data_IF_999010694756
#
_entry.id   IF_999010694756
#
_cell.length_a   1.000
_cell.length_b   1.000
_cell.length_c   1.000
_cell.angle_alpha   90.00
_cell.angle_beta   90.00
_cell.angle_gamma   90.00
#
_symmetry.space_group_name_H-M   'P 1'
#
loop_
_entity.id
_entity.type
_entity.pdbx_description
1 polymer ?
#
# COMPACT_ATOMS: atom_id res chain seq x y z
N UNK A 1 -5.15 2.72 -6.91
CA UNK A 1 -6.29 1.92 -6.90
C UNK A 1 -7.53 2.33 -6.01
N UNK A 2 -7.91 3.78 -5.68
CA UNK A 2 -8.71 4.54 -5.93
C UNK A 2 -8.99 5.94 -6.88
N UNK A 3 -9.96 6.03 -7.44
CA UNK A 3 -10.09 6.79 -8.55
C UNK A 3 -10.91 8.22 -8.19
N UNK A 4 -10.81 8.81 -7.21
CA UNK A 4 -11.45 10.02 -7.33
C UNK A 4 -10.18 11.30 -7.39
N UNK A 5 -10.39 12.36 -7.80
CA UNK A 5 -10.09 13.39 -8.31
C UNK A 5 -9.03 13.89 -7.94
N UNK A 6 -9.56 14.10 -6.15
CA UNK A 6 -8.68 14.89 -5.09
C UNK A 6 -7.33 13.56 -4.70
N UNK A 7 -7.38 11.80 -4.51
CA UNK A 7 -6.50 11.32 -4.39
C UNK A 7 -5.08 11.39 -5.33
N UNK A 8 -4.76 11.90 -6.28
CA UNK A 8 -3.53 12.01 -6.69
C UNK A 8 -2.70 13.12 -6.24
N UNK A 9 -3.83 14.50 -6.15
CA UNK A 9 -3.01 15.91 -5.53
C UNK A 9 -2.74 15.72 -4.20
N UNK A 10 -3.73 15.03 -3.42
CA UNK A 10 -3.55 14.78 -2.04
C UNK A 10 -1.64 13.63 -1.88
N UNK A 11 -2.13 12.73 -2.40
CA UNK A 11 -0.47 11.85 -2.90
C UNK A 11 0.79 13.14 -2.86
N UNK A 12 0.56 14.06 -4.21
CA UNK A 12 1.60 14.32 -4.46
C UNK A 12 1.23 16.00 -3.28
N UNK A 13 0.85 15.92 -2.61
CA UNK A 13 0.95 17.06 -1.18
C UNK A 13 1.69 16.41 -0.05
N UNK A 14 1.39 15.11 0.13
CA UNK A 14 2.24 14.14 0.82
C UNK A 14 3.87 13.80 0.77
N UNK A 15 4.14 13.64 -0.57
CA UNK A 15 5.05 13.92 -1.13
C UNK A 15 5.90 14.86 -1.18
N UNK A 16 5.56 15.95 -1.52
CA UNK A 16 5.70 17.24 -1.39
C UNK A 16 6.36 17.83 0.10
N UNK A 17 5.56 17.29 0.68
CA UNK A 17 5.74 18.07 2.04
C UNK A 17 7.22 17.36 2.52
N UNK A 18 6.81 15.80 2.49
CA UNK A 18 8.56 14.71 2.79
C UNK A 18 9.71 15.08 1.63
N UNK A 19 9.67 16.19 0.98
CA UNK A 19 11.02 16.44 -0.18
C UNK A 19 11.08 15.79 -1.25
N UNK A 20 9.51 14.90 -1.54
CA UNK A 20 9.79 13.63 -2.56
C UNK A 20 8.73 14.06 -3.73
N UNK A 21 8.38 15.39 -4.16
CA UNK A 21 7.38 15.39 -4.99
C UNK A 21 7.70 15.11 -6.58
N UNK A 22 9.00 14.73 -6.93
CA UNK A 22 9.42 14.40 -7.95
C UNK A 22 8.69 12.77 -8.37
N UNK A 23 8.49 12.23 -7.25
CA UNK A 23 8.10 11.01 -7.12
C UNK A 23 6.65 10.78 -8.04
N UNK A 24 6.85 9.53 -9.36
CA UNK A 24 5.45 9.67 -10.36
C UNK A 24 4.28 9.24 -9.58
N UNK A 25 3.17 9.82 -10.15
CA UNK A 25 2.04 9.69 -9.72
C UNK A 25 1.01 9.25 -10.21
N UNK A 26 0.47 7.95 -10.27
CA UNK A 26 -0.30 7.32 -11.64
C UNK A 26 -1.84 7.40 -10.85
N UNK A 27 -2.35 7.27 -11.99
CA UNK A 27 -4.16 7.09 -11.76
C UNK A 27 -4.56 5.93 -12.19
N UNK A 28 -5.69 4.96 -11.19
CA UNK A 28 -6.20 4.08 -11.67
C UNK A 28 -7.50 4.30 -12.54
N UNK A 29 -7.73 4.07 -13.36
CA UNK A 29 -9.50 4.76 -13.70
C UNK A 29 -10.33 3.49 -13.81
N UNK A 30 -10.88 3.01 -12.44
CA UNK A 30 -10.91 1.52 -12.60
C UNK A 30 -12.77 1.53 -12.17
N UNK A 31 -13.02 2.58 -11.79
CA UNK A 31 -14.95 2.98 -11.20
C UNK A 31 -14.72 2.67 -9.71
N UNK A 32 -13.36 1.62 -9.29
CA UNK A 32 -13.73 1.27 -7.78
C UNK A 32 -13.79 2.15 -6.92
N UNK A 33 -14.63 2.27 -6.04
CA UNK A 33 -14.70 3.20 -4.50
C UNK A 33 -14.42 4.62 -4.95
N UNK A 34 -15.04 5.46 -6.09
CA UNK A 34 -14.79 6.61 -6.61
C UNK A 34 -15.45 8.11 -5.47
N UNK A 35 -15.60 7.73 -4.24
CA UNK A 35 -16.40 8.70 -3.66
C UNK A 35 -15.41 9.37 -2.67
N UNK A 36 -15.31 10.81 -2.82
CA UNK A 36 -14.76 11.28 -1.85
C UNK A 36 -14.12 10.99 -1.01
N UNK A 37 -12.90 11.00 -0.15
CA UNK A 37 -12.48 10.69 0.69
C UNK A 37 -12.32 11.93 1.96
N UNK A 38 -12.49 11.57 3.05
CA UNK A 38 -12.41 12.39 4.20
C UNK A 38 -11.44 13.22 4.51
N UNK A 39 -10.40 12.92 4.09
CA UNK A 39 -8.88 13.53 4.13
C UNK A 39 -8.19 14.08 2.97
N UNK A 40 -8.71 13.67 1.73
CA UNK A 40 -8.23 13.92 0.67
C UNK A 40 -8.56 15.46 0.19
N UNK A 41 -9.51 16.40 0.84
CA UNK A 41 -9.91 17.79 0.75
C UNK A 41 -8.31 18.33 1.02
N UNK A 42 -7.65 17.70 2.00
CA UNK A 42 -7.18 18.98 2.36
C UNK A 42 -5.88 19.18 1.52
N UNK A 43 -5.80 18.49 0.28
CA UNK A 43 -4.63 18.59 -0.82
C UNK A 43 -5.69 20.59 -1.28
N UNK A 44 -7.01 20.51 -1.51
CA UNK A 44 -7.50 22.05 -1.55
C UNK A 44 -7.32 23.02 -0.43
N UNK A 45 -6.75 22.69 0.57
CA UNK A 45 -6.56 23.98 1.55
C UNK A 45 -5.44 24.83 1.10
N UNK A 46 -6.05 26.00 1.82
CA UNK A 46 -5.47 27.36 1.19
C UNK A 46 -4.98 28.18 2.34
N UNK A 47 -3.98 28.69 2.43
CA UNK A 47 -3.20 29.71 3.76
C UNK A 47 -3.21 31.35 2.69
N UNK A 48 -4.43 31.93 2.54
CA UNK A 48 -4.19 33.13 2.62
C UNK A 48 -4.61 32.38 0.50
N UNK A 49 -3.76 33.74 -0.66
CA UNK A 49 -3.64 32.77 -1.28
C UNK A 49 -2.85 31.75 -2.18
N UNK A 50 -2.14 31.19 -0.68
CA UNK A 50 -1.11 29.85 -1.49
C UNK A 50 -1.58 29.01 -0.86
N UNK A 51 -1.42 27.66 -1.40
CA UNK A 51 -2.00 26.37 -1.25
C UNK A 51 -1.02 25.84 0.67
N UNK A 52 -1.78 25.68 1.28
CA UNK A 52 -1.39 25.17 2.51
C UNK A 52 -0.06 24.07 2.19
N UNK A 53 -0.86 22.63 1.45
CA UNK A 53 -0.07 22.08 1.17
C UNK A 53 0.63 22.14 -0.23
N UNK A 54 2.13 22.76 -0.37
CA UNK A 54 2.52 22.85 -1.90
C UNK A 54 2.58 21.16 -2.85
N UNK A 55 1.70 21.65 -3.88
CA UNK A 55 1.54 20.18 -4.69
C UNK A 55 1.54 20.69 -6.29
N UNK A 56 1.62 20.27 -7.35
CA UNK A 56 1.91 19.85 -8.74
C UNK A 56 0.54 19.73 -9.29
N UNK A 57 0.32 18.51 -9.11
CA UNK A 57 -0.61 17.97 -9.23
C UNK A 57 -1.98 18.36 -9.10
N UNK A 58 -2.51 18.83 -9.89
CA UNK A 58 -3.95 19.89 -9.17
C UNK A 58 -5.07 18.80 -9.24
N UNK A 59 -5.10 17.78 -10.25
CA UNK A 59 -6.58 16.77 -10.17
C UNK A 59 -5.66 15.16 -10.37
N UNK A 60 -6.69 14.43 -10.50
CA UNK A 60 -6.56 12.89 -11.00
C UNK A 60 -6.64 12.86 -12.36
N UNK A 61 -7.22 13.95 -12.79
CA UNK A 61 -7.27 13.87 -14.45
C UNK A 61 -5.87 13.96 -15.11
N UNK A 62 -5.31 14.55 -14.47
CA UNK A 62 -4.34 15.26 -15.07
C UNK A 62 -3.29 14.50 -15.08
N UNK A 63 -2.88 13.08 -14.20
CA UNK A 63 -2.40 12.22 -13.69
C UNK A 63 -1.93 11.38 -14.88
N UNK A 64 -0.96 10.80 -15.15
CA UNK A 64 -0.59 9.44 -15.72
C UNK A 64 -1.30 8.32 -15.35
N UNK A 65 -1.71 7.47 -16.77
CA UNK A 65 -1.85 6.05 -16.55
C UNK A 65 -1.24 5.74 -15.13
N UNK A 66 -1.68 4.78 -14.63
CA UNK A 66 -1.44 4.57 -12.98
C UNK A 66 -0.26 2.91 -13.97
N UNK A 67 -0.57 2.44 -15.20
CA UNK A 67 0.00 1.18 -15.66
C UNK A 67 1.03 1.69 -16.26
N UNK A 68 0.91 2.69 -17.04
CA UNK A 68 2.33 3.59 -17.84
C UNK A 68 3.24 3.82 -16.81
N UNK A 69 3.25 4.63 -15.38
CA UNK A 69 3.84 4.75 -14.63
C UNK A 69 4.35 3.60 -14.12
N UNK A 70 3.87 2.53 -13.72
CA UNK A 70 4.26 1.24 -13.31
C UNK A 70 5.07 0.74 -14.10
N UNK A 71 5.20 0.57 -15.71
CA UNK A 71 6.08 0.38 -16.47
C UNK A 71 6.95 0.76 -16.76
N UNK A 72 6.92 2.22 -16.63
CA UNK A 72 8.21 2.98 -16.92
C UNK A 72 9.24 3.05 -15.64
N UNK A 73 8.57 2.81 -14.31
CA UNK A 73 9.78 2.58 -13.23
C UNK A 73 10.27 1.43 -13.30
N UNK A 74 9.44 0.14 -13.41
CA UNK A 74 9.99 -1.34 -13.44
C UNK A 74 11.43 -1.23 -14.89
N UNK A 75 11.05 -0.62 -16.24
CA UNK A 75 12.34 -0.54 -17.20
C UNK A 75 12.70 -0.14 -16.34
N UNK A 76 13.06 1.08 -16.38
CA UNK A 76 14.01 2.09 -15.68
C UNK A 76 14.64 1.29 -14.51
N UNK A 77 14.54 1.05 -13.90
CA UNK A 77 15.16 0.28 -12.61
C UNK A 77 16.21 -1.03 -13.03
N UNK A 78 17.27 -1.59 -11.90
CA UNK A 78 17.63 -2.63 -12.25
C UNK A 78 17.04 -3.48 -12.23
N UNK A 79 17.28 -5.23 -13.06
CA UNK A 79 16.90 -6.23 -12.98
C UNK A 79 16.92 -6.69 -11.64
N UNK A 80 15.81 -7.24 -10.76
CA UNK A 80 15.69 -8.05 -9.32
C UNK A 80 15.84 -7.03 -8.49
N UNK A 81 15.45 -5.74 -8.70
CA UNK A 81 15.19 -5.16 -7.32
C UNK A 81 14.23 -4.32 -6.64
N UNK A 82 13.31 -4.59 -7.72
CA UNK A 82 12.45 -3.59 -7.16
C UNK A 82 11.19 -4.40 -6.28
N UNK A 83 10.79 -3.64 -5.08
CA UNK A 83 10.09 -4.10 -4.04
C UNK A 83 8.68 -3.52 -4.09
N UNK A 84 7.34 -4.38 -4.85
CA UNK A 84 6.38 -3.63 -4.50
C UNK A 84 5.71 -3.27 -3.32
N UNK A 85 4.87 -2.42 -2.78
CA UNK A 85 3.38 -2.73 -1.50
C UNK A 85 2.02 -2.55 -2.43
N UNK A 86 1.72 -3.74 -2.58
CA UNK A 86 0.20 -2.81 -2.37
C UNK A 86 -0.30 -3.34 -1.18
N UNK A 87 -1.04 -2.07 -1.12
CA UNK A 87 -1.77 -1.42 0.05
C UNK A 87 -2.90 -1.36 -0.18
N UNK A 88 -3.67 -1.60 -1.40
CA UNK A 88 -5.15 -1.63 -1.94
C UNK A 88 -5.74 -2.25 -3.10
N UNK A 89 -6.39 -2.32 -3.96
CA UNK A 89 -6.99 -3.19 -4.64
C UNK A 89 -5.66 -3.37 -5.51
N UNK A 90 -6.21 -4.96 -6.12
CA UNK A 90 -4.87 -5.33 -7.16
C UNK A 90 -5.52 -4.81 -8.75
N UNK A 91 -6.03 -4.32 -9.11
CA UNK A 91 -6.50 -3.54 -10.58
C UNK A 91 -5.30 -2.86 -11.26
N UNK A 92 -4.70 -2.44 -10.31
CA UNK A 92 -3.53 -2.02 -11.25
C UNK A 92 -2.24 -2.82 -11.22
N UNK A 93 -2.40 -4.22 -10.61
CA UNK A 93 -0.93 -5.03 -10.95
C UNK A 93 -2.12 -6.27 -11.79
N UNK A 94 -3.08 -6.38 -12.01
CA UNK A 94 -3.89 -7.13 -12.69
C UNK A 94 -3.49 -6.43 -14.22
N UNK A 95 -3.86 -5.73 -13.81
CA UNK A 95 -3.83 -4.71 -15.51
C UNK A 95 -2.41 -4.43 -16.12
N UNK A 96 -1.56 -3.97 -14.83
CA UNK A 96 0.01 -4.58 -15.22
C UNK A 96 0.56 -5.91 -15.97
N UNK A 97 -0.14 -7.06 -15.45
CA UNK A 97 0.21 -8.43 -15.81
C UNK A 97 -0.37 -8.51 -17.28
N UNK A 98 -1.75 -7.94 -17.69
CA UNK A 98 -2.09 -7.56 -18.97
C UNK A 98 -1.76 -7.04 -20.00
N UNK A 99 -0.62 -5.96 -19.89
CA UNK A 99 -0.28 -4.93 -20.12
C UNK A 99 0.58 -5.68 -21.75
N UNK A 100 0.45 -5.28 -22.97
CA UNK A 100 1.51 -6.22 -23.59
C UNK A 100 2.94 -5.20 -23.68
N UNK A 101 3.79 -5.53 -24.67
CA UNK A 101 4.81 -4.84 -24.82
C UNK A 101 4.53 -3.37 -25.55
N UNK A 102 5.76 -2.14 -25.16
CA UNK A 102 4.93 -1.14 -25.49
C UNK A 102 6.64 -0.39 -25.83
N UNK A 103 6.36 1.04 -26.00
CA UNK A 103 7.80 1.68 -26.55
C UNK A 103 8.67 1.87 -24.98
N UNK A 104 7.82 1.88 -24.03
CA UNK A 104 8.87 2.07 -22.90
C UNK A 104 9.66 0.79 -22.62
N UNK A 105 8.95 -0.92 -22.56
CA UNK A 105 9.81 -1.83 -22.64
C UNK A 105 9.07 -2.97 -23.62
N UNK A 106 10.11 -3.81 -24.37
CA UNK A 106 9.41 -4.79 -25.49
C UNK A 106 9.01 -6.25 -24.39
N UNK A 107 9.53 -6.10 -23.25
CA UNK A 107 8.46 -6.94 -22.66
C UNK A 107 7.18 -6.69 -22.21
N UNK A 108 6.08 -7.67 -22.42
CA UNK A 108 4.93 -7.74 -21.88
C UNK A 108 4.96 -7.88 -20.13
N UNK A 109 3.69 -7.37 -19.52
CA UNK A 109 3.44 -7.09 -18.35
C UNK A 109 4.04 -8.04 -17.48
N UNK A 110 3.86 -9.88 -17.41
CA UNK A 110 4.23 -10.83 -16.72
C UNK A 110 6.46 -10.94 -16.57
N UNK A 111 6.24 -10.94 -18.19
CA UNK A 111 8.20 -11.00 -18.22
C UNK A 111 8.78 -9.46 -17.81
N UNK A 112 8.26 -8.57 -18.02
CA UNK A 112 8.70 -7.33 -17.37
C UNK A 112 8.56 -7.44 -15.44
N UNK A 113 7.62 -7.32 -15.31
CA UNK A 113 8.09 -7.97 -13.90
C UNK A 113 8.58 -9.67 -13.12
N UNK A 114 8.70 -10.08 -14.14
CA UNK A 114 9.57 -11.47 -13.61
C UNK A 114 11.11 -11.06 -13.65
N UNK A 115 11.27 -9.89 -14.85
CA UNK A 115 12.16 -9.28 -15.18
C UNK A 115 13.05 -8.63 -13.39
N UNK A 116 12.07 -7.56 -13.57
CA UNK A 116 12.44 -6.39 -12.24
C UNK A 116 12.30 -6.67 -10.59
N UNK A 117 11.30 -7.54 -10.66
CA UNK A 117 10.51 -7.48 -9.22
C UNK A 117 11.07 -8.67 -8.28
N UNK A 118 11.36 -8.29 -7.37
CA UNK A 118 12.18 -9.05 -5.98
C UNK A 118 11.07 -9.39 -5.80
N UNK A 119 9.90 -9.29 -5.16
CA UNK A 119 9.02 -9.19 -3.94
C UNK A 119 7.94 -8.12 -4.35
N UNK A 120 6.57 -9.23 -3.92
CA UNK A 120 5.28 -8.23 -4.09
C UNK A 120 5.23 -8.62 -2.31
N UNK A 121 4.69 -7.66 -1.82
CA UNK A 121 4.18 -7.25 -0.29
C UNK A 121 2.75 -6.67 -0.28
N UNK A 122 1.72 -7.47 -0.29
CA UNK A 122 0.59 -7.36 -0.54
C UNK A 122 -0.56 -7.28 1.38
N UNK A 123 -0.79 -5.90 1.53
CA UNK A 123 -1.83 -5.78 2.78
C UNK A 123 -3.39 -6.28 1.99
N UNK A 124 -3.20 -7.19 2.24
CA UNK A 124 -4.44 -8.56 1.77
C UNK A 124 -4.83 -9.69 2.57
N UNK A 125 -6.16 -9.65 2.51
CA UNK A 125 -6.76 -11.43 2.48
C UNK A 125 -6.27 -11.15 4.52
N UNK A 126 -7.22 -12.40 4.92
CA UNK A 126 -7.20 -12.68 6.42
C UNK A 126 -6.38 -14.33 6.32
N UNK A 127 -5.64 -14.53 7.21
CA UNK A 127 -5.26 -16.16 7.55
C UNK A 127 -4.84 -16.21 8.71
N UNK A 128 -6.03 -16.13 9.38
CA UNK A 128 -6.77 -16.23 11.29
C UNK A 128 -7.77 -16.06 10.92
N UNK A 129 -8.66 -16.58 12.26
CA UNK A 129 -10.01 -15.88 12.01
C UNK A 129 -9.91 -15.17 13.03
N UNK A 130 -11.15 -13.90 12.31
CA UNK A 130 -11.45 -12.76 13.24
C UNK A 130 -12.26 -12.70 14.22
N UNK A 131 -12.10 -12.76 15.40
CA UNK A 131 -13.70 -12.80 16.52
C UNK A 131 -14.13 -13.90 16.10
N UNK A 132 -12.79 -15.11 16.05
CA UNK A 132 -13.50 -16.39 15.39
C UNK A 132 -14.21 -16.50 14.55
N UNK A 133 -14.15 -15.82 13.64
CA UNK A 133 -14.71 -16.13 12.08
C UNK A 133 -13.79 -15.94 11.14
N UNK A 134 -14.38 -16.76 9.80
CA UNK A 134 -13.43 -16.02 8.63
C UNK A 134 -14.04 -14.54 8.17
N UNK A 135 -12.70 -13.97 7.91
CA UNK A 135 -12.78 -12.74 7.37
C UNK A 135 -12.46 -12.44 5.88
N UNK A 136 -13.47 -11.57 5.41
CA UNK A 136 -13.35 -11.02 4.10
C UNK A 136 -13.29 -9.87 3.82
N UNK A 137 -11.72 -10.01 3.41
CA UNK A 137 -10.80 -8.74 3.64
C UNK A 137 -11.42 -7.51 2.50
N UNK A 138 -10.86 -6.25 2.84
CA UNK A 138 -11.72 -5.18 1.68
C UNK A 138 -10.68 -4.82 0.59
N UNK A 139 -9.42 -4.77 0.51
CA UNK A 139 -8.48 -5.16 -0.50
C UNK A 139 -8.86 -6.36 -1.32
N UNK A 140 -9.47 -7.62 -1.11
CA UNK A 140 -10.13 -8.87 -1.77
C UNK A 140 -11.00 -8.38 -2.35
N UNK A 141 -12.00 -8.14 -1.72
CA UNK A 141 -14.01 -8.33 -2.07
C UNK A 141 -14.19 -6.92 -2.92
N UNK A 142 -13.50 -6.18 -2.83
CA UNK A 142 -13.35 -5.18 -3.34
C UNK A 142 -13.21 -4.99 -5.13
N UNK A 143 -12.63 -5.79 -5.48
CA UNK A 143 -12.48 -6.24 -6.47
C UNK A 143 -11.84 -7.61 -7.01
N UNK A 144 -12.10 -8.51 -6.29
CA UNK A 144 -12.27 -10.19 -6.17
C UNK A 144 -11.60 -10.45 -7.83
N UNK A 145 -12.16 -10.74 -9.16
CA UNK A 145 -11.26 -10.70 -10.24
C UNK A 145 -9.80 -10.15 -10.58
N UNK A 146 -9.68 -9.17 -10.29
CA UNK A 146 -8.11 -8.42 -10.18
C UNK A 146 -7.37 -8.88 -8.79
N UNK A 147 -7.96 -9.48 -7.51
CA UNK A 147 -7.33 -10.06 -6.32
C UNK A 147 -7.09 -11.70 -7.21
N UNK A 148 -8.13 -12.12 -7.99
CA UNK A 148 -7.39 -13.65 -8.08
C UNK A 148 -6.69 -13.50 -9.27
N UNK A 149 -6.83 -12.72 -10.29
CA UNK A 149 -5.86 -12.50 -11.21
C UNK A 149 -4.06 -12.57 -10.86
N UNK A 150 -4.27 -11.71 -9.99
CA UNK A 150 -2.81 -10.90 -9.58
C UNK A 150 -2.28 -12.57 -8.14
N UNK A 151 -3.08 -13.02 -7.74
CA UNK A 151 -3.06 -13.82 -7.09
C UNK A 151 -2.19 -15.31 -7.50
N UNK A 152 -3.44 -15.46 -8.65
CA UNK A 152 -2.32 -16.85 -9.44
C UNK A 152 -1.66 -16.90 -11.04
N UNK A 153 -1.43 -15.39 -11.71
CA UNK A 153 -0.40 -14.93 -12.34
C UNK A 153 0.53 -14.30 -12.02
N UNK A 154 0.89 -13.84 -11.01
CA UNK A 154 2.72 -13.50 -10.57
C UNK A 154 3.34 -14.41 -10.87
N UNK A 155 4.23 -13.24 -11.20
CA UNK A 155 5.45 -14.63 -11.82
C UNK A 155 6.46 -14.84 -10.47
N UNK A 156 6.38 -13.58 -9.50
CA UNK A 156 7.54 -13.90 -8.44
C UNK A 156 6.78 -14.34 -7.28
N UNK A 157 7.48 -13.98 -5.80
CA UNK A 157 7.77 -13.91 -4.68
C UNK A 157 6.15 -13.21 -3.93
N UNK A 158 5.03 -13.75 -3.63
CA UNK A 158 4.34 -12.76 -2.72
C UNK A 158 4.10 -12.61 -1.32
N UNK A 159 4.45 -11.97 -0.89
CA UNK A 159 4.13 -12.00 0.79
C UNK A 159 3.12 -10.70 1.48
N UNK A 160 1.92 -11.77 2.15
CA UNK A 160 0.49 -11.51 2.13
C UNK A 160 0.95 -10.69 3.64
N UNK A 161 0.79 -9.71 4.31
CA UNK A 161 0.83 -8.99 5.24
C UNK A 161 -1.33 -8.90 5.73
N UNK A 162 -1.69 -10.12 6.39
CA UNK A 162 -2.55 -10.09 6.24
C UNK A 162 -3.51 -9.10 7.50
N UNK A 163 -5.18 -9.45 7.77
CA UNK A 163 -5.27 -8.14 8.47
C UNK A 163 -5.72 -8.05 9.66
N UNK A 164 -5.46 -9.90 10.32
CA UNK A 164 -4.52 -9.73 11.89
C UNK A 164 -3.39 -9.22 12.04
N UNK A 165 -2.63 -8.59 11.07
CA UNK A 165 -1.09 -8.44 11.46
C UNK A 165 -1.41 -7.00 11.68
N UNK A 166 -1.94 -5.61 10.98
CA UNK A 166 -2.48 -4.83 11.05
C UNK A 166 -3.41 -4.81 12.48
N UNK A 167 -4.29 -5.61 12.42
CA UNK A 167 -5.29 -5.16 13.31
C UNK A 167 -4.57 -5.36 15.22
N UNK A 168 -3.16 -6.21 15.19
CA UNK A 168 -2.42 -6.15 16.07
C UNK A 168 -0.87 -5.34 16.04
N UNK A 169 -0.91 -4.90 15.09
CA UNK A 169 -0.24 -3.58 15.71
C UNK A 169 -0.92 -2.22 15.25
N UNK A 170 -1.71 -1.74 15.93
CA UNK A 170 -2.81 -0.39 16.10
C UNK A 170 -1.45 0.57 17.15
N UNK A 171 -1.38 1.68 15.80
CA UNK A 171 -0.56 2.63 16.28
C UNK A 171 -1.61 3.37 16.89
N UNK A 172 -0.24 3.97 18.27
CA UNK A 172 -0.71 4.81 19.31
C UNK A 172 -1.26 6.33 18.72
N UNK A 173 -2.74 6.64 19.48
CA UNK A 173 -3.18 8.16 19.39
C UNK A 173 -1.90 9.17 20.31
N UNK A 174 -1.26 8.31 20.79
CA UNK A 174 -0.16 9.96 21.49
C UNK A 174 0.68 10.38 20.78
N UNK A 175 1.63 9.06 19.73
CA UNK A 175 2.05 9.77 18.69
C UNK A 175 1.59 10.49 17.95
N UNK A 176 0.14 10.28 17.10
CA UNK A 176 -0.48 11.29 16.21
C UNK A 176 -0.92 12.85 17.47
N UNK A 177 -0.93 13.00 18.54
CA UNK A 177 -1.12 13.91 19.19
C UNK A 177 0.18 14.70 19.78
N UNK A 178 1.75 14.23 19.86
CA UNK A 178 2.73 14.08 20.50
C UNK A 178 4.02 14.25 19.21
N UNK A 179 4.26 13.65 18.30
CA UNK A 179 5.43 13.55 17.38
C UNK A 179 4.96 14.04 16.37
N UNK A 180 3.72 14.36 15.92
CA UNK A 180 3.67 15.53 14.43
C UNK A 180 3.57 16.90 15.23
N UNK A 181 3.85 17.34 15.86
CA UNK A 181 3.50 18.89 16.30
C UNK A 181 4.77 19.92 15.91
N UNK A 182 5.77 19.31 14.91
CA UNK A 182 7.27 20.22 14.38
C UNK A 182 6.91 21.18 13.84
N UNK A 183 5.16 20.92 12.94
CA UNK A 183 5.12 22.33 11.76
C UNK A 183 3.26 22.32 12.84
N UNK A 184 2.94 23.02 12.41
CA UNK A 184 1.14 23.71 12.91
C UNK A 184 0.38 22.97 12.21
N UNK A 185 0.62 22.80 10.68
CA UNK A 185 -0.36 22.23 9.84
C UNK A 185 0.09 21.16 9.39
N UNK A 186 0.36 19.78 10.03
CA UNK A 186 1.09 18.53 9.48
C UNK A 186 -0.19 17.45 8.39
N UNK A 187 0.22 16.97 7.04
CA UNK A 187 -0.37 16.74 6.47
C UNK A 187 -1.45 15.62 7.00
N UNK A 188 -0.47 14.25 7.31
CA UNK A 188 -0.62 13.03 7.67
C UNK A 188 -1.93 13.16 9.56
N UNK A 189 -0.82 14.41 10.36
CA UNK A 189 -1.64 14.01 11.66
C UNK A 189 -3.22 15.04 11.46
N UNK A 190 -3.30 15.85 10.38
CA UNK A 190 -4.71 16.30 9.84
C UNK A 190 -5.34 15.70 9.21
N UNK A 191 -4.84 14.44 8.35
CA UNK A 191 -5.99 13.59 7.71
C UNK A 191 -6.14 12.33 8.46
N UNK A 192 -5.60 12.00 9.50
CA UNK A 192 -5.92 11.13 10.69
C UNK A 192 -6.73 11.40 11.49
N UNK A 193 -6.94 12.81 12.00
CA UNK A 193 -7.87 13.40 12.56
C UNK A 193 -8.80 13.33 11.85
N UNK A 194 -9.19 13.72 10.58
CA UNK A 194 -10.40 14.14 9.40
C UNK A 194 -11.00 12.97 9.29
N UNK A 195 -10.04 11.89 9.17
CA UNK A 195 -10.53 10.29 9.04
C UNK A 195 -11.83 9.79 10.39
N UNK A 196 -10.99 9.92 11.26
CA UNK A 196 -11.52 9.75 12.36
C UNK A 196 -10.61 10.29 13.83
N UNK A 197 -11.15 11.35 14.73
CA UNK A 197 -10.06 11.52 15.61
C UNK A 197 -9.79 10.96 16.95
N UNK A 198 -8.24 11.34 17.81
CA UNK A 198 -8.27 10.50 18.83
C UNK A 198 -9.48 10.82 19.55
N UNK A 199 -9.27 9.75 20.85
CA UNK A 199 -8.58 8.44 21.23
C UNK A 199 -8.98 7.56 20.89
N UNK A 200 -7.97 7.04 20.32
CA UNK A 200 -7.89 5.46 19.46
C UNK A 200 -6.86 5.31 18.83
N UNK A 201 -6.32 3.85 19.19
CA UNK A 201 -5.44 2.69 18.50
C UNK A 201 -5.91 2.65 17.20
N UNK A 202 -5.32 2.79 15.90
CA UNK A 202 -5.47 2.65 14.78
C UNK A 202 -5.05 1.72 14.14
N UNK A 203 -5.46 0.09 14.27
CA UNK A 203 -4.97 -0.72 13.00
C UNK A 203 -4.11 -0.44 11.90
N UNK A 204 -2.52 -0.76 11.62
CA UNK A 204 -1.61 -0.07 10.85
C UNK A 204 -1.95 -1.58 9.36
N UNK A 205 -2.89 -1.47 8.92
CA UNK A 205 -2.55 -2.61 7.60
C UNK A 205 -2.09 -2.48 6.92
N UNK A 206 -1.89 -1.25 6.32
CA UNK A 206 -0.83 -0.85 5.30
C UNK A 206 0.36 -0.32 5.46
N UNK A 207 1.18 -0.25 6.49
CA UNK A 207 2.08 0.23 6.78
C UNK A 207 3.00 -1.20 7.40
N UNK A 208 2.18 -1.94 7.70
CA UNK A 208 2.52 -3.43 8.34
C UNK A 208 3.41 -3.96 6.70
N UNK A 209 2.65 -4.16 5.95
CA UNK A 209 3.17 -4.86 4.15
C UNK A 209 4.75 -3.26 4.08
N UNK A 210 4.38 -2.27 4.37
CA UNK A 210 5.47 -1.55 3.66
C UNK A 210 6.83 -1.75 4.30
N UNK A 211 6.74 -1.87 5.88
CA UNK A 211 7.53 -2.30 7.04
C UNK A 211 8.57 -3.61 6.33
N UNK A 212 7.35 -4.73 6.01
CA UNK A 212 8.19 -5.55 5.58
C UNK A 212 8.76 -5.80 4.81
N UNK A 213 8.47 -4.64 3.42
CA UNK A 213 9.08 -4.97 2.16
C UNK A 213 10.50 -3.89 1.96
N UNK A 214 10.55 -3.27 3.38
CA UNK A 214 11.76 -2.56 2.94
C UNK A 214 12.69 -3.23 4.22
N UNK A 215 12.00 -4.09 5.43
CA UNK A 215 13.30 -4.73 6.63
C UNK A 215 12.89 -5.84 6.48
N UNK A 216 13.17 -6.93 5.83
CA UNK A 216 12.50 -8.27 6.01
C UNK A 216 13.28 -9.11 6.96
N UNK A 217 14.50 -8.56 7.47
CA UNK A 217 15.22 -9.45 7.78
C UNK A 217 15.39 -8.89 9.25
N UNK A 218 15.01 -7.82 9.46
CA UNK A 218 14.87 -7.25 10.84
C UNK A 218 14.22 -7.50 11.85
N UNK A 219 13.66 -8.84 11.76
CA UNK A 219 12.65 -9.24 12.61
C UNK A 219 11.42 -9.14 13.18
N UNK A 220 11.05 -8.50 12.62
CA UNK A 220 9.51 -7.75 12.97
C UNK A 220 8.79 -8.68 12.71
N UNK A 221 8.99 -9.83 11.99
CA UNK A 221 7.65 -10.15 11.44
C UNK A 221 8.39 -11.95 10.98
N UNK A 222 7.52 -12.81 11.39
CA UNK A 222 7.75 -14.21 10.95
C UNK A 222 7.05 -14.49 9.81
N UNK A 223 7.76 -15.35 8.79
CA UNK A 223 6.86 -15.65 7.74
C UNK A 223 6.33 -17.51 7.52
N UNK A 224 5.28 -17.57 6.77
CA UNK A 224 4.62 -18.88 7.01
C UNK A 224 5.75 -19.70 6.09
N UNK A 225 5.32 -20.65 5.97
CA UNK A 225 6.13 -21.91 5.16
C UNK A 225 5.63 -21.39 3.73
N UNK A 226 6.26 -21.83 2.57
CA UNK A 226 6.05 -21.74 1.57
C UNK A 226 4.41 -22.37 1.37
N UNK A 227 3.54 -21.58 0.63
CA UNK A 227 2.49 -21.99 -0.17
C UNK A 227 1.84 -21.52 -1.69
N UNK A 228 0.93 -22.12 -1.30
CA UNK A 228 -0.24 -21.19 -2.36
C UNK A 228 -1.29 -20.68 -2.21
N UNK A 229 -1.54 -19.21 -2.62
CA UNK A 229 -2.98 -18.82 -1.50
C UNK A 229 -3.52 -18.71 -2.71
N UNK A 230 -5.60 -18.98 -2.40
CA UNK A 230 -6.12 -19.04 -3.37
C UNK A 230 -7.47 -17.47 -2.82
N UNK A 231 -8.14 -17.37 -3.75
CA UNK A 231 -9.03 -16.27 -3.52
C UNK A 231 -10.01 -16.69 -4.46
N UNK A 232 -10.83 -17.20 -3.23
CA UNK A 232 -12.67 -17.90 -4.05
C UNK A 232 -13.77 -16.62 -4.52
N UNK A 233 -15.24 -16.78 -4.74
CA UNK A 233 -15.66 -16.41 -5.44
C UNK A 233 -16.37 -15.04 -5.10
N UNK A 234 -16.25 -15.44 -3.60
CA UNK A 234 -16.85 -14.49 -1.98
C UNK A 234 -15.57 -13.51 -1.52
N UNK A 235 -14.17 -13.62 -1.98
CA UNK A 235 -13.20 -12.86 -1.68
C UNK A 235 -12.73 -13.75 -0.46
N UNK A 236 -12.67 -14.72 -0.14
CA UNK A 236 -11.83 -15.46 1.19
C UNK A 236 -10.74 -15.75 0.53
N UNK A 237 -9.75 -15.70 1.46
CA UNK A 237 -8.11 -16.02 1.00
C UNK A 237 -8.03 -17.38 1.73
N UNK A 238 -7.07 -18.52 1.38
CA UNK A 238 -6.57 -19.68 2.12
C UNK A 238 -5.47 -20.16 1.31
N UNK A 239 -4.58 -20.31 2.23
CA UNK A 239 -3.04 -20.83 2.37
C UNK A 239 -3.15 -22.21 2.59
N UNK A 240 -2.41 -22.61 1.03
CA UNK A 240 -2.17 -24.68 1.49
C UNK A 240 -0.72 -24.65 1.12
N UNK A 241 -0.20 -25.22 2.32
CA UNK A 241 1.19 -25.24 2.43
C UNK A 241 1.69 -26.24 0.62
N UNK A 242 2.31 -25.63 0.31
CA UNK A 242 3.26 -26.18 -0.89
C UNK A 242 4.81 -25.92 -0.69
N UNK A 243 6.14 -26.66 -0.88
CA UNK A 243 7.02 -26.78 -0.89
C UNK A 243 7.76 -25.28 -1.97
N UNK A 244 6.47 -25.80 -3.02
CA UNK A 244 7.07 -25.21 -4.02
C UNK A 244 5.96 -23.95 -4.48
N UNK A 245 5.65 -23.92 -3.43
CA UNK A 245 4.89 -22.43 -3.43
C UNK A 245 4.74 -21.56 -3.59
N UNK A 246 4.81 -20.14 -4.33
CA UNK A 246 5.80 -18.74 -4.31
C UNK A 246 5.34 -17.82 -3.08
N UNK A 247 3.94 -18.62 -2.23
CA UNK A 247 2.81 -17.61 -1.37
C UNK A 247 3.69 -17.56 0.00
N UNK A 248 3.39 -16.83 0.94
CA UNK A 248 3.81 -16.65 2.08
C UNK A 248 2.97 -15.39 2.91
N UNK A 249 2.35 -15.85 4.47
CA UNK A 249 1.83 -15.01 4.83
C UNK A 249 2.53 -14.34 6.33
N UNK A 250 2.79 -13.35 6.81
CA UNK A 250 3.09 -12.30 7.48
C UNK A 250 2.62 -13.43 9.42
N UNK A 251 3.70 -13.29 10.10
CA UNK A 251 3.26 -14.01 11.98
C UNK A 251 3.82 -12.58 12.20
N UNK A 252 3.22 -12.72 13.16
CA UNK A 252 3.46 -11.77 14.68
C UNK A 252 3.64 -12.62 16.38
N UNK A 253 4.49 -12.44 16.78
CA UNK A 253 4.67 -12.46 18.00
C UNK A 253 4.26 -11.43 19.29
N UNK A 254 3.71 -11.71 20.21
CA UNK A 254 3.69 -10.50 21.19
C UNK A 254 5.21 -9.80 21.17
N UNK A 255 6.34 -9.94 21.18
CA UNK A 255 7.72 -9.45 21.38
C UNK A 255 7.96 -8.70 19.84
N UNK A 256 7.13 -9.40 18.77
CA UNK A 256 7.65 -8.35 17.39
C UNK A 256 6.50 -7.33 17.47
N UNK A 257 5.25 -7.40 17.95
CA UNK A 257 4.04 -6.99 17.98
C UNK A 257 4.63 -5.22 18.33
N UNK A 258 4.97 -5.58 20.08
CA UNK A 258 5.85 -4.26 19.96
C UNK A 258 6.92 -3.54 19.62
N UNK A 259 7.88 -4.12 18.91
CA UNK A 259 9.03 -4.01 17.60
C UNK A 259 8.45 -2.91 16.42
N UNK A 260 7.34 -3.56 16.27
CA UNK A 260 6.83 -3.47 14.54
C UNK A 260 5.92 -2.09 15.12
N UNK A 261 4.97 -2.02 16.03
CA UNK A 261 4.73 -0.50 17.00
C UNK A 261 5.60 0.43 16.93
N UNK A 262 6.42 0.33 17.56
CA UNK A 262 7.89 0.85 17.77
C UNK A 262 8.12 1.52 16.60
N UNK A 263 8.83 0.77 15.29
CA UNK A 263 9.20 0.60 14.38
C UNK A 263 8.30 1.86 13.27
N UNK A 264 6.96 1.70 13.48
CA UNK A 264 6.20 2.35 12.58
C UNK A 264 5.68 4.11 13.21
N UNK A 265 6.18 3.77 14.86
CA UNK A 265 6.22 5.17 15.14
C UNK A 265 7.54 6.10 14.47
N UNK A 266 8.46 5.44 15.03
CA UNK A 266 9.86 6.21 14.42
C UNK A 266 9.84 6.40 13.28
N UNK A 267 9.38 5.77 12.48
CA UNK A 267 9.71 5.92 10.87
C UNK A 267 8.41 6.50 10.32
N UNK A 268 7.42 7.22 10.93
CA UNK A 268 6.34 7.59 10.70
C UNK A 268 6.14 8.93 10.67
N UNK A 269 6.73 9.27 12.02
CA UNK A 269 6.60 10.47 12.72
C UNK A 269 7.99 11.27 12.49
N UNK A 270 9.22 10.67 11.69
CA UNK A 270 9.86 11.25 11.51
C UNK A 270 9.78 12.27 10.35
N UNK A 271 10.84 13.74 11.01
CA UNK A 271 10.57 15.01 10.57
C UNK A 271 11.30 14.91 9.24
N UNK A 272 10.74 15.32 7.95
CA UNK A 272 11.57 15.52 6.59
C UNK A 272 12.70 16.03 6.55
N UNK A 273 13.09 15.27 5.63
CA UNK A 273 14.97 15.22 5.48
C UNK A 273 15.22 16.49 4.24
N UNK A 274 15.32 17.80 4.33
CA UNK A 274 15.32 18.82 3.33
C UNK A 274 16.79 19.13 2.52
#
# INVERSE_FOLDING_TARGET
TKDHDQCAPFVDAVNTFYGRGDVPVGVCRSGITPQQSKFTVLADQKDGDSDRYPHDLRSGADAPDAVSVLRKSLAASEDGSVVIAQVGFSTNLADLLSSEACEVSPLNGVDLVKKKVKLLSVMAGAFQPIRGATHLEYNIVKDIPSAQKLVSEWPGQIVFSGFEIGLAAAYPATSIEQDYNYVLHHPLAESYVLYNPPPHNRPTWDLTSVLYGLFPHRGYFDVSAAGIVSVDDKGETVHVQNAEGKHHFLKMSDAQQIRVVEALVQLSSEPPHH
#
